data_IF_056798725215
#
_entry.id   IF_056798725215
#
_cell.length_a   1.000
_cell.length_b   1.000
_cell.length_c   1.000
_cell.angle_alpha   90.00
_cell.angle_beta   90.00
_cell.angle_gamma   90.00
#
_symmetry.space_group_name_H-M   'P 1'
#
loop_
_entity.id
_entity.type
_entity.pdbx_description
1 polymer ?
#
# COMPACT_ATOMS: atom_id res chain seq x y z
N UNK A 1 -2.64 28.53 20.53
CA UNK A 1 -1.97 27.44 20.39
C UNK A 1 -2.95 26.72 19.68
N UNK A 2 -2.98 26.76 17.98
CA UNK A 2 -4.18 25.81 17.44
C UNK A 2 -3.70 24.45 17.52
N UNK A 3 -5.14 23.94 17.71
CA UNK A 3 -5.26 22.52 17.71
C UNK A 3 -5.09 21.89 16.75
N UNK A 4 -4.03 21.28 16.25
CA UNK A 4 -4.14 20.59 14.92
C UNK A 4 -4.80 19.19 15.19
N UNK A 5 -5.88 18.77 15.45
CA UNK A 5 -6.38 17.84 15.54
C UNK A 5 -7.54 17.57 14.04
N UNK A 6 -6.97 17.26 13.24
CA UNK A 6 -7.56 17.15 11.73
C UNK A 6 -7.94 15.78 11.53
N UNK A 7 -9.15 15.64 12.40
CA UNK A 7 -9.89 14.44 12.65
C UNK A 7 -9.98 13.73 11.27
N UNK A 8 -9.85 12.33 11.32
CA UNK A 8 -10.16 11.56 10.46
C UNK A 8 -11.31 11.25 10.61
N UNK A 9 -11.90 12.14 10.49
CA UNK A 9 -13.81 11.35 10.63
C UNK A 9 -14.60 11.34 9.25
N UNK A 10 -14.06 10.70 7.88
CA UNK A 10 -14.28 10.26 7.54
C UNK A 10 -13.54 8.89 6.89
N UNK A 11 -14.32 7.70 7.18
CA UNK A 11 -13.72 6.12 7.06
C UNK A 11 -12.78 6.68 5.79
N UNK A 12 -11.85 6.30 5.38
CA UNK A 12 -10.59 6.24 4.47
C UNK A 12 -10.87 5.49 3.30
N UNK A 13 -11.44 4.60 3.33
CA UNK A 13 -12.54 3.99 2.23
C UNK A 13 -13.09 4.84 1.85
N UNK A 14 -14.84 5.66 1.99
CA UNK A 14 -15.61 6.35 1.90
C UNK A 14 -15.06 7.22 1.10
N UNK A 15 -13.60 8.08 1.63
CA UNK A 15 -13.06 9.23 0.97
C UNK A 15 -12.45 8.67 -0.47
N UNK A 16 -11.77 7.49 -0.18
CA UNK A 16 -11.52 6.62 -1.78
C UNK A 16 -12.15 6.77 -2.43
N UNK A 17 -13.68 5.68 -2.16
CA UNK A 17 -14.80 5.69 -3.13
C UNK A 17 -15.30 6.74 -4.06
N UNK A 18 -15.29 8.06 -3.00
CA UNK A 18 -16.06 9.15 -3.21
C UNK A 18 -14.84 10.02 -4.28
N UNK A 19 -13.77 10.20 -4.18
CA UNK A 19 -12.70 10.45 -5.09
C UNK A 19 -12.68 9.46 -6.59
N UNK A 20 -12.81 8.09 -6.25
CA UNK A 20 -13.02 7.64 -7.25
C UNK A 20 -14.22 7.65 -8.78
N UNK A 21 -15.50 8.26 -7.72
CA UNK A 21 -16.37 8.20 -8.34
C UNK A 21 -16.38 9.81 -9.08
N UNK A 22 -15.95 10.74 -8.09
CA UNK A 22 -15.67 12.47 -8.72
C UNK A 22 -14.77 12.29 -9.94
N UNK A 23 -13.61 11.61 -10.22
CA UNK A 23 -13.02 11.58 -11.35
C UNK A 23 -13.42 10.28 -12.43
N UNK A 24 -14.72 9.98 -12.24
CA UNK A 24 -15.13 9.03 -13.57
C UNK A 24 -14.19 7.55 -13.59
N UNK A 25 -13.65 7.04 -12.34
CA UNK A 25 -12.40 6.14 -12.45
C UNK A 25 -13.36 4.76 -12.31
N UNK A 26 -13.33 3.62 -13.43
CA UNK A 26 -14.30 2.78 -12.78
C UNK A 26 -13.45 2.06 -12.14
N UNK A 27 -14.08 1.27 -11.23
CA UNK A 27 -13.68 0.24 -10.25
C UNK A 27 -14.88 -0.98 -9.56
N UNK A 28 -14.27 -2.25 -9.59
CA UNK A 28 -15.47 -3.00 -8.69
C UNK A 28 -14.76 -3.06 -7.20
N UNK A 29 -16.07 -3.01 -6.66
CA UNK A 29 -15.45 -3.56 -5.05
C UNK A 29 -15.87 -5.31 -4.94
N UNK A 30 -15.18 -5.90 -4.25
CA UNK A 30 -15.35 -6.89 -3.68
C UNK A 30 -15.27 -7.09 -2.30
N UNK A 31 -16.34 -7.32 -1.34
CA UNK A 31 -16.21 -7.85 0.01
C UNK A 31 -15.80 -9.36 0.67
N UNK A 32 -14.62 -9.29 1.16
CA UNK A 32 -14.30 -10.51 1.56
C UNK A 32 -13.84 -10.75 3.47
N UNK A 33 -13.42 -12.45 3.57
CA UNK A 33 -13.01 -11.86 5.35
C UNK A 33 -11.63 -11.83 5.19
N UNK A 34 -11.38 -11.39 6.50
CA UNK A 34 -9.72 -10.59 6.91
C UNK A 34 -8.86 -12.30 6.27
N UNK A 35 -8.08 -12.19 5.27
CA UNK A 35 -7.08 -12.95 5.07
C UNK A 35 -5.33 -12.82 5.60
N UNK A 36 -4.77 -13.97 6.08
CA UNK A 36 -2.83 -13.98 6.47
C UNK A 36 -2.30 -14.03 5.52
N UNK A 37 -2.46 -14.69 4.07
CA UNK A 37 -1.35 -14.71 3.33
C UNK A 37 -2.20 -14.04 1.71
N UNK A 38 -1.13 -13.53 1.01
CA UNK A 38 -1.61 -12.97 -0.55
C UNK A 38 -2.63 -13.86 -1.67
N UNK A 39 -1.80 -15.07 -0.95
CA UNK A 39 -2.51 -16.07 -1.59
C UNK A 39 -4.11 -16.07 -1.53
N UNK A 40 -4.15 -15.96 -0.08
CA UNK A 40 -5.99 -16.13 0.08
C UNK A 40 -6.30 -15.31 0.15
N UNK A 41 -5.82 -14.28 0.12
CA UNK A 41 -6.74 -12.94 -0.47
C UNK A 41 -6.80 -12.77 -2.32
N UNK A 42 -6.31 -13.75 -3.23
CA UNK A 42 -6.83 -13.69 -4.40
C UNK A 42 -7.29 -14.54 -4.54
N UNK A 43 -7.36 -15.88 -3.94
CA UNK A 43 -8.67 -16.33 -3.65
C UNK A 43 -9.99 -15.87 -3.76
N UNK A 44 -9.92 -15.15 -2.54
CA UNK A 44 -11.56 -14.86 -2.08
C UNK A 44 -11.97 -13.67 -2.48
N UNK A 45 -10.93 -13.04 -3.71
CA UNK A 45 -11.59 -12.12 -4.85
C UNK A 45 -11.49 -12.85 -6.15
N UNK A 46 -11.04 -14.42 -6.07
CA UNK A 46 -11.75 -14.55 -8.23
C UNK A 46 -10.65 -14.26 -8.57
N UNK A 47 -9.55 -13.29 -8.11
CA UNK A 47 -8.51 -13.07 -9.48
C UNK A 47 -7.37 -13.65 -9.20
N UNK A 48 -6.28 -13.28 -10.41
CA UNK A 48 -4.83 -14.05 -10.31
C UNK A 48 -3.92 -13.31 -9.64
N UNK A 49 -3.19 -13.81 -8.73
CA UNK A 49 -1.87 -13.37 -7.94
C UNK A 49 -1.08 -12.39 -8.63
N UNK A 50 -1.25 -12.47 -10.25
CA UNK A 50 -0.41 -11.52 -10.77
C UNK A 50 -1.01 -10.02 -10.71
N UNK A 51 -2.28 -9.80 -10.90
CA UNK A 51 -2.97 -8.55 -10.98
C UNK A 51 -2.82 -8.31 -9.35
N UNK A 52 -3.02 -8.85 -8.09
CA UNK A 52 -2.87 -8.26 -7.03
C UNK A 52 -1.95 -7.48 -6.85
N UNK A 53 -1.96 -6.19 -5.98
CA UNK A 53 -0.79 -5.04 -5.41
C UNK A 53 -0.28 -5.60 -4.30
N UNK A 54 0.69 -5.16 -3.90
CA UNK A 54 1.30 -5.12 -2.57
C UNK A 54 2.37 -3.65 -2.58
N UNK A 55 1.73 -3.12 -1.51
CA UNK A 55 2.42 -1.74 -1.28
C UNK A 55 3.39 -2.10 0.06
N UNK A 56 4.64 -1.56 0.23
CA UNK A 56 6.11 -1.96 0.71
C UNK A 56 5.89 -0.20 1.45
N UNK A 57 5.85 0.02 2.46
CA UNK A 57 6.09 1.25 3.02
C UNK A 57 7.46 1.13 3.90
N UNK A 58 8.48 1.73 3.25
CA UNK A 58 9.93 1.60 3.50
C UNK A 58 10.43 2.83 3.33
N UNK A 59 11.77 2.81 4.46
CA UNK A 59 12.55 4.03 4.81
C UNK A 59 13.97 4.23 3.96
N UNK A 60 14.48 4.43 3.12
CA UNK A 60 15.68 4.99 2.01
C UNK A 60 16.63 5.87 3.02
N UNK A 61 17.61 5.80 3.74
CA UNK A 61 18.34 6.31 4.32
C UNK A 61 17.52 7.53 5.71
N UNK A 62 17.09 8.61 5.23
CA UNK A 62 16.33 9.24 6.16
C UNK A 62 14.40 9.49 5.39
N UNK A 63 14.55 9.02 4.23
CA UNK A 63 12.98 9.61 3.48
C UNK A 63 12.47 8.10 3.77
N UNK A 64 11.19 8.59 3.53
CA UNK A 64 9.93 7.70 3.43
C UNK A 64 9.51 7.32 2.06
N UNK A 65 9.55 6.04 1.64
CA UNK A 65 9.00 5.49 -0.24
C UNK A 65 8.21 4.32 0.25
N UNK A 66 7.29 4.76 -1.02
CA UNK A 66 6.04 3.65 -1.05
C UNK A 66 6.48 2.99 -2.43
N UNK A 67 6.77 1.62 -2.18
CA UNK A 67 6.79 0.93 -2.99
C UNK A 67 5.59 -0.07 -3.57
N UNK A 68 4.89 0.06 -4.63
CA UNK A 68 3.85 -0.65 -5.26
C UNK A 68 3.85 -1.28 -6.21
N UNK A 69 4.20 -2.78 -6.09
CA UNK A 69 4.39 -4.18 -7.04
C UNK A 69 3.44 -5.17 -7.01
N UNK A 70 3.10 -5.80 -8.24
CA UNK A 70 2.52 -6.72 -8.20
C UNK A 70 2.56 -7.69 -6.81
N UNK A 71 2.11 -8.71 -6.50
CA UNK A 71 2.18 -9.45 -5.05
C UNK A 71 2.73 -10.68 -5.28
N UNK A 72 2.74 -11.46 -6.82
CA UNK A 72 3.41 -12.48 -7.30
C UNK A 72 5.35 -12.28 -7.30
N UNK A 73 5.38 -10.84 -6.96
CA UNK A 73 6.97 -10.38 -7.23
C UNK A 73 7.61 -10.44 -6.28
N UNK A 74 9.06 -11.10 -6.01
CA UNK A 74 9.77 -10.42 -4.64
C UNK A 74 10.38 -9.32 -5.10
N UNK A 75 10.39 -8.25 -4.07
CA UNK A 75 11.05 -7.25 -3.78
C UNK A 75 12.66 -7.12 -3.79
N UNK A 76 13.38 -6.52 -4.85
CA UNK A 76 14.82 -6.99 -4.79
C UNK A 76 15.21 -5.59 -4.13
N UNK A 77 16.22 -6.08 -2.97
CA UNK A 77 16.58 -5.01 -1.76
C UNK A 77 17.74 -4.40 -2.67
N UNK A 78 18.84 -5.25 -3.19
CA UNK A 78 19.83 -4.72 -4.23
C UNK A 78 19.82 -3.80 -5.07
N UNK A 79 18.92 -4.00 -5.93
CA UNK A 79 18.44 -3.05 -6.80
C UNK A 79 17.33 -2.04 -6.15
N UNK A 80 16.83 -1.60 -5.01
CA UNK A 80 16.39 -0.35 -4.42
C UNK A 80 17.75 0.04 -3.96
N UNK A 81 18.66 -0.84 -3.02
CA UNK A 81 20.12 0.37 -2.83
C UNK A 81 20.93 0.78 -4.33
N UNK A 82 21.26 -0.33 -4.77
CA UNK A 82 21.49 0.34 -6.42
C UNK A 82 21.16 1.62 -6.84
N UNK A 83 19.65 2.07 -7.05
CA UNK A 83 18.59 3.06 -7.54
C UNK A 83 18.71 3.96 -7.12
N UNK A 84 18.93 4.11 -5.65
CA UNK A 84 19.56 5.21 -4.22
C UNK A 84 20.47 5.45 -4.13
N UNK A 85 21.23 4.63 -4.62
CA UNK A 85 23.27 4.69 -4.39
C UNK A 85 22.96 5.01 -2.74
N UNK A 86 22.42 3.54 -2.03
CA UNK A 86 22.06 3.84 -0.38
C UNK A 86 22.48 2.47 0.20
N UNK A 87 23.29 2.50 1.32
CA UNK A 87 23.48 1.82 2.33
C UNK A 87 22.78 1.27 3.06
N UNK A 88 21.39 1.96 3.31
CA UNK A 88 20.62 2.00 4.45
C UNK A 88 19.06 1.75 3.83
N UNK A 89 18.49 0.65 3.97
CA UNK A 89 16.88 0.26 3.75
C UNK A 89 16.50 -0.68 5.01
N UNK A 90 15.42 -0.04 5.29
CA UNK A 90 14.44 -0.96 6.44
C UNK A 90 13.08 -0.59 5.36
N UNK A 91 12.02 -1.59 6.60
CA UNK A 91 10.76 -1.19 6.77
C UNK A 91 10.36 -0.20 7.51
N UNK A 92 9.66 0.68 7.31
CA UNK A 92 8.67 1.41 8.44
C UNK A 92 8.47 0.73 9.66
N UNK A 93 8.49 1.64 10.55
CA UNK A 93 8.44 0.69 12.21
C UNK A 93 6.54 0.88 12.07
N UNK A 94 6.00 0.09 12.91
CA UNK A 94 4.24 0.58 13.26
C UNK A 94 4.57 2.27 13.40
N UNK A 95 5.39 2.55 14.48
CA UNK A 95 5.21 4.05 14.95
C UNK A 95 5.52 5.10 13.46
N UNK A 96 5.87 4.69 12.70
CA UNK A 96 5.90 5.60 11.38
C UNK A 96 4.83 5.27 10.42
N UNK A 97 4.19 4.47 10.23
CA UNK A 97 2.56 4.67 9.90
C UNK A 97 1.57 5.48 10.42
#
# INVERSE_FOLDING_TARGET
>A
MANNSLAFTNNVFEALCSYLNDNCIIYRQIQHQATYTSEESSLARGEDLSIDGKALFMKVDDQFHLFVLSAAKKCDWKKIKERFNTKKLRFATNNEL
#
